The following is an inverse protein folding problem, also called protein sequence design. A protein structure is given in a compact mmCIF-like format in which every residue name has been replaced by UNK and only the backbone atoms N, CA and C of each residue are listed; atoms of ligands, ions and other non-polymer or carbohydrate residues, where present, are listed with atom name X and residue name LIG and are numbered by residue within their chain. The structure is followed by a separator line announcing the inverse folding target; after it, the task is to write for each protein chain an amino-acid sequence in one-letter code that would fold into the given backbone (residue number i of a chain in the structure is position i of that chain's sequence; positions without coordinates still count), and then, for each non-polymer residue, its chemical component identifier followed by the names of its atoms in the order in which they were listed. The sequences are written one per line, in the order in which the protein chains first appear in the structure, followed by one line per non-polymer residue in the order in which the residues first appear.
data_IF_036302887711
#
_entry.id   IF_036302887711
#
_cell.length_a   1.000
_cell.length_b   1.000
_cell.length_c   1.000
_cell.angle_alpha   90.00
_cell.angle_beta   90.00
_cell.angle_gamma   90.00
#
_symmetry.space_group_name_H-M   'P 1'
#
loop_
_entity.id
_entity.type
_entity.pdbx_description
1 polymer ?
#
# COMPACT_ATOMS: atom_id res chain seq x y z
N UNK A 1 -9.49 4.69 -69.80
CA UNK A 1 -7.93 4.67 -68.73
C UNK A 1 -8.36 5.54 -67.74
N UNK A 2 -9.41 6.26 -67.38
CA UNK A 2 -9.54 7.14 -66.04
C UNK A 2 -9.53 6.49 -65.05
N UNK A 3 -10.71 5.08 -65.57
CA UNK A 3 -10.88 4.21 -64.41
C UNK A 3 -10.10 3.65 -63.65
N UNK A 4 -9.04 3.03 -63.94
CA UNK A 4 -7.96 2.43 -63.43
C UNK A 4 -7.09 2.96 -62.55
N UNK A 5 -6.76 4.23 -62.82
CA UNK A 5 -6.43 5.14 -62.00
C UNK A 5 -6.96 5.47 -60.86
N UNK A 6 -8.12 5.47 -60.78
CA UNK A 6 -9.24 5.83 -59.54
C UNK A 6 -8.78 5.01 -58.59
N UNK A 7 -8.77 3.39 -59.24
CA UNK A 7 -9.14 2.12 -58.33
C UNK A 7 -7.44 2.14 -57.80
N UNK A 8 -6.46 2.39 -58.29
CA UNK A 8 -5.04 2.01 -57.55
C UNK A 8 -5.14 3.75 -56.55
N UNK A 9 -5.75 4.86 -56.82
CA UNK A 9 -6.00 5.65 -55.54
C UNK A 9 -6.84 5.41 -54.73
N UNK A 10 -7.64 4.40 -54.97
CA UNK A 10 -8.43 3.74 -53.83
C UNK A 10 -7.76 2.59 -52.87
N UNK A 11 -7.09 1.94 -53.45
CA UNK A 11 -5.87 1.06 -52.82
C UNK A 11 -4.71 1.45 -52.37
N UNK A 12 -4.32 2.75 -52.48
CA UNK A 12 -3.57 3.39 -52.21
C UNK A 12 -4.08 4.23 -50.15
N UNK A 13 -5.55 4.51 -50.54
CA UNK A 13 -6.18 4.96 -49.38
C UNK A 13 -6.20 4.13 -48.28
N UNK A 14 -6.33 2.83 -48.65
CA UNK A 14 -6.33 2.07 -47.36
C UNK A 14 -5.51 1.37 -46.90
N UNK A 15 -4.07 2.01 -46.91
CA UNK A 15 -3.15 1.79 -46.67
C UNK A 15 -2.48 2.67 -45.34
N UNK A 16 -3.51 3.72 -44.91
CA UNK A 16 -3.13 4.61 -43.64
C UNK A 16 -3.32 3.26 -42.25
N UNK A 17 -2.44 2.98 -41.88
CA UNK A 17 -2.00 2.22 -41.01
C UNK A 17 -2.89 2.56 -39.51
N UNK A 18 -3.82 2.05 -39.35
CA UNK A 18 -4.24 1.86 -37.49
C UNK A 18 -3.24 2.26 -36.75
N UNK A 19 -2.69 2.73 -36.51
CA UNK A 19 -1.44 3.16 -35.60
C UNK A 19 -2.71 2.74 -34.08
N UNK A 20 -2.73 1.40 -33.59
CA UNK A 20 -3.63 1.36 -32.59
C UNK A 20 -2.49 2.01 -31.64
N UNK A 21 -3.60 2.85 -30.85
CA UNK A 21 -2.77 3.46 -29.22
C UNK A 21 -2.38 2.48 -28.12
N UNK A 22 -0.98 2.42 -28.22
CA UNK A 22 -0.56 1.20 -27.47
C UNK A 22 -0.52 2.15 -25.68
N UNK A 23 -1.55 1.14 -25.21
CA UNK A 23 -1.53 1.35 -23.68
C UNK A 23 -0.35 1.55 -22.96
N UNK A 24 -0.19 2.37 -22.67
CA UNK A 24 1.14 3.15 -21.80
C UNK A 24 1.02 3.27 -20.48
N UNK A 25 1.71 3.22 -19.17
CA UNK A 25 1.49 3.23 -17.48
C UNK A 25 2.71 3.70 -17.37
N UNK A 26 2.32 4.66 -16.31
CA UNK A 26 3.55 5.08 -15.98
C UNK A 26 4.00 4.69 -14.63
N UNK A 27 4.50 4.79 -14.39
CA UNK A 27 5.29 3.83 -12.79
C UNK A 27 5.31 4.91 -12.08
N UNK A 28 4.54 4.48 -11.00
CA UNK A 28 4.08 4.75 -9.81
C UNK A 28 5.27 4.61 -8.97
N UNK A 29 5.74 3.19 -8.54
CA UNK A 29 6.52 2.50 -7.51
C UNK A 29 6.79 1.36 -7.69
N UNK A 30 8.14 0.80 -7.23
CA UNK A 30 8.61 -0.20 -7.21
C UNK A 30 8.97 -0.77 -6.13
N UNK A 31 8.83 -2.02 -5.93
CA UNK A 31 9.39 -2.91 -4.48
C UNK A 31 10.16 -3.81 -4.82
N UNK A 32 11.42 -3.97 -4.58
CA UNK A 32 12.76 -5.03 -5.25
C UNK A 32 13.34 -4.28 -6.95
N UNK A 33 13.88 -5.05 -7.43
CA UNK A 33 13.89 -4.76 -8.84
C UNK A 33 13.20 -5.09 -10.02
N UNK A 34 13.22 -4.68 -10.74
CA UNK A 34 12.78 -5.13 -12.55
C UNK A 34 13.47 -4.03 -13.43
N UNK A 35 13.88 -4.96 -14.36
CA UNK A 35 14.26 -4.46 -15.95
C UNK A 35 13.80 -4.73 -16.52
N UNK A 36 13.92 -4.09 -17.84
CA UNK A 36 12.60 -3.94 -19.17
C UNK A 36 13.59 -5.07 -19.92
N UNK A 37 13.36 -6.28 -20.58
CA UNK A 37 13.97 -7.11 -21.21
C UNK A 37 14.40 -6.70 -22.44
N UNK A 38 13.76 -6.12 -23.39
CA UNK A 38 14.34 -5.21 -24.61
C UNK A 38 15.43 -4.55 -24.19
N UNK A 39 15.68 -4.11 -23.29
CA UNK A 39 16.55 -3.04 -23.31
C UNK A 39 17.80 -2.79 -22.50
N UNK A 40 17.60 -4.02 -21.16
CA UNK A 40 18.41 -3.80 -20.19
C UNK A 40 17.97 -2.95 -18.31
N UNK A 41 17.39 -1.65 -19.32
CA UNK A 41 16.95 -0.85 -18.53
C UNK A 41 16.36 -1.02 -17.07
N UNK A 42 16.80 -0.75 -15.87
CA UNK A 42 16.34 -1.25 -14.93
C UNK A 42 15.00 0.26 -14.71
N UNK A 43 13.93 -0.51 -14.17
CA UNK A 43 12.60 0.02 -14.30
C UNK A 43 12.58 1.24 -13.12
N UNK A 44 12.44 2.48 -13.51
CA UNK A 44 12.67 3.77 -12.27
C UNK A 44 10.90 4.15 -12.04
N UNK A 45 11.03 4.58 -11.31
CA UNK A 45 9.46 5.61 -10.65
C UNK A 45 9.95 6.53 -11.73
N UNK A 46 8.51 7.24 -12.54
CA UNK A 46 7.96 7.84 -13.63
C UNK A 46 8.24 7.28 -15.05
N UNK A 47 8.90 6.13 -14.88
CA UNK A 47 9.58 5.44 -16.22
C UNK A 47 7.67 5.00 -17.11
N UNK A 48 7.96 5.51 -18.16
CA UNK A 48 6.21 4.51 -18.32
C UNK A 48 6.85 3.12 -19.55
N UNK A 49 6.08 2.47 -19.04
CA UNK A 49 5.89 1.21 -19.69
C UNK A 49 4.92 0.76 -20.68
N UNK A 50 5.18 0.13 -21.53
CA UNK A 50 3.58 0.09 -22.79
C UNK A 50 3.38 -1.65 -22.40
N UNK A 51 2.42 -1.82 -23.14
CA UNK A 51 1.77 -3.16 -22.89
C UNK A 51 2.57 -4.51 -23.54
N UNK A 52 3.36 -3.63 -25.02
CA UNK A 52 4.44 -4.95 -25.27
C UNK A 52 5.42 -5.21 -24.73
N UNK A 53 6.02 -4.75 -23.62
CA UNK A 53 6.98 -4.60 -22.90
C UNK A 53 6.69 -5.59 -22.08
N UNK A 54 8.01 -6.42 -22.07
CA UNK A 54 8.72 -7.39 -21.10
C UNK A 54 9.12 -7.05 -19.76
N UNK A 55 8.77 -7.48 -18.44
CA UNK A 55 9.35 -7.13 -17.33
C UNK A 55 10.06 -8.31 -16.72
N UNK A 56 11.47 -8.14 -16.60
CA UNK A 56 12.22 -9.04 -15.79
C UNK A 56 12.15 -9.04 -14.22
N UNK A 57 11.66 -9.38 -13.38
CA UNK A 57 11.93 -9.46 -11.95
C UNK A 57 12.85 -9.91 -11.74
N UNK A 58 13.58 -9.41 -10.68
CA UNK A 58 14.89 -10.24 -9.67
C UNK A 58 14.26 -10.86 -8.50
N UNK A 59 13.50 -10.77 -7.93
CA UNK A 59 12.84 -11.21 -6.88
C UNK A 59 11.67 -11.89 -7.31
N UNK A 60 10.36 -13.01 -6.84
CA UNK A 60 9.63 -13.32 -7.17
C UNK A 60 8.63 -12.46 -5.95
N UNK A 61 9.17 -11.80 -4.55
CA UNK A 61 8.41 -11.02 -4.38
C UNK A 61 8.09 -9.49 -4.49
N UNK A 62 9.00 -9.04 -5.89
CA UNK A 62 8.83 -7.80 -6.34
C UNK A 62 7.98 -7.44 -6.86
N UNK A 63 7.51 -5.68 -7.10
CA UNK A 63 6.63 -5.63 -7.30
C UNK A 63 6.57 -4.03 -7.93
N UNK A 64 5.95 -4.12 -9.24
CA UNK A 64 5.90 -2.51 -9.63
C UNK A 64 4.14 -2.18 -9.89
N UNK A 65 3.99 -0.87 -9.15
CA UNK A 65 2.67 -0.41 -9.23
C UNK A 65 3.05 0.59 -10.47
N UNK A 66 2.11 0.35 -11.69
CA UNK A 66 1.56 1.25 -12.70
C UNK A 66 0.59 2.20 -12.96
N UNK A 67 0.08 3.06 -13.61
CA UNK A 67 -1.04 3.88 -13.61
C UNK A 67 -1.44 4.33 -15.31
N UNK A 68 -2.49 4.07 -15.64
CA UNK A 68 -2.85 3.94 -16.90
C UNK A 68 -3.86 5.70 -16.87
N UNK A 69 -3.65 6.44 -17.45
CA UNK A 69 -5.17 7.55 -17.42
C UNK A 69 -6.23 7.22 -17.72
N UNK A 70 -6.30 5.95 -18.91
CA UNK A 70 -7.77 5.59 -19.04
C UNK A 70 -8.15 3.94 -18.60
N UNK A 71 -7.33 3.79 -17.58
CA UNK A 71 -7.80 2.34 -16.90
C UNK A 71 -7.30 2.39 -15.56
N UNK A 72 -6.80 3.73 -15.15
CA UNK A 72 -6.34 3.47 -13.66
C UNK A 72 -5.06 2.75 -13.34
N UNK A 73 -5.21 2.82 -11.79
CA UNK A 73 -3.78 2.20 -11.14
C UNK A 73 -3.88 0.25 -11.19
N UNK A 74 -2.84 -0.31 -11.19
CA UNK A 74 -2.14 -1.55 -11.34
C UNK A 74 -1.55 -2.22 -10.57
N UNK A 75 -0.87 -2.97 -10.47
CA UNK A 75 0.12 -3.80 -9.77
C UNK A 75 0.28 -4.89 -10.77
N UNK A 76 2.16 -4.79 -11.20
CA UNK A 76 2.46 -5.82 -11.80
C UNK A 76 3.83 -6.55 -10.47
N UNK A 77 2.83 -8.07 -11.07
CA UNK A 77 3.72 -8.80 -9.76
C UNK A 77 4.19 -10.34 -11.21
N UNK A 78 5.77 -10.44 -10.37
CA UNK A 78 6.06 -12.14 -10.95
C UNK A 78 4.95 -13.37 -10.62
N UNK A 79 4.01 -13.82 -12.33
CA UNK A 79 3.02 -14.85 -11.90
C UNK A 79 4.18 -16.15 -12.15
N UNK A 80 3.83 -16.97 -11.77
CA UNK A 80 4.83 -18.14 -11.33
C UNK A 80 4.31 -19.18 -13.23
N UNK A 81 5.46 -19.14 -14.42
CA UNK A 81 5.52 -19.80 -15.16
C UNK A 81 6.56 -20.76 -15.26
N UNK A 82 6.28 -21.91 -15.92
CA UNK A 82 7.54 -23.06 -15.92
C UNK A 82 8.36 -22.85 -16.16
N UNK A 83 9.74 -22.87 -16.02
CA UNK A 83 11.31 -23.34 -16.12
C UNK A 83 11.84 -21.97 -16.36
N UNK A 84 12.89 -21.58 -15.69
CA UNK A 84 13.79 -20.55 -15.96
C UNK A 84 13.81 -18.96 -16.44
N UNK A 85 13.01 -18.22 -16.55
CA UNK A 85 12.60 -17.26 -17.13
C UNK A 85 11.83 -16.29 -16.50
N UNK A 86 11.61 -15.59 -15.46
CA UNK A 86 10.68 -14.85 -15.20
C UNK A 86 10.47 -13.35 -16.14
N UNK A 87 9.87 -13.88 -17.19
CA UNK A 87 9.84 -12.62 -18.15
C UNK A 87 8.17 -12.70 -18.31
N UNK A 88 7.48 -11.18 -18.26
CA UNK A 88 6.10 -11.50 -18.18
C UNK A 88 5.75 -9.97 -19.17
N UNK A 89 4.90 -10.31 -19.96
CA UNK A 89 4.19 -9.19 -20.80
C UNK A 89 3.41 -8.34 -19.46
N UNK A 90 3.65 -6.86 -19.61
CA UNK A 90 2.34 -6.10 -18.81
C UNK A 90 1.02 -5.80 -18.71
N UNK A 91 0.84 -6.96 -19.98
CA UNK A 91 -0.74 -6.80 -20.57
C UNK A 91 -1.18 -8.36 -19.42
N UNK A 92 -0.18 -9.68 -19.31
CA UNK A 92 -0.71 -10.90 -18.69
C UNK A 92 -0.64 -10.43 -17.02
N UNK A 93 0.17 -10.19 -16.49
CA UNK A 93 0.32 -9.24 -14.89
C UNK A 93 -0.49 -8.56 -14.71
N UNK A 94 -1.84 -7.41 -15.23
CA UNK A 94 -2.36 -6.56 -14.67
C UNK A 94 -3.20 -7.14 -14.13
N UNK A 95 -3.26 -7.15 -13.06
CA UNK A 95 -4.32 -7.13 -11.99
C UNK A 95 -5.28 -5.32 -11.44
N UNK A 96 -6.07 -5.30 -11.62
CA UNK A 96 -6.92 -4.19 -11.46
C UNK A 96 -6.87 -4.24 -9.64
N UNK A 97 -6.55 -2.84 -9.29
CA UNK A 97 -6.43 -2.60 -7.69
C UNK A 97 -7.13 -2.03 -7.59
N UNK A 98 -9.00 -2.56 -7.81
CA UNK A 98 -9.68 -1.99 -7.22
C UNK A 98 -9.81 -2.51 -5.96
N UNK A 99 -9.91 -2.06 -4.93
CA UNK A 99 -10.60 -1.84 -3.63
C UNK A 99 -10.59 -3.64 -3.01
N UNK A 100 -9.76 -3.96 -2.13
CA UNK A 100 -9.87 -5.27 -1.70
C UNK A 100 -10.99 -5.39 -0.83
N UNK A 101 -12.01 -6.17 -0.98
CA UNK A 101 -13.14 -6.49 -0.42
C UNK A 101 -12.64 -6.95 1.11
N UNK A 102 -12.45 -6.22 2.02
CA UNK A 102 -12.63 -7.29 3.58
C UNK A 102 -14.03 -8.51 3.15
N UNK A 103 -12.96 -9.35 3.46
CA UNK A 103 -14.12 -10.60 3.62
C UNK A 103 -13.93 -10.78 4.89
N UNK A 104 -14.61 -10.35 5.22
CA UNK A 104 -15.69 -11.06 6.82
C UNK A 104 -15.30 -12.48 7.08
N UNK A 105 -14.21 -12.54 7.53
CA UNK A 105 -13.88 -14.02 8.30
C UNK A 105 -15.10 -13.78 9.66
N UNK A 106 -15.52 -14.82 9.95
CA UNK A 106 -16.13 -15.78 11.14
C UNK A 106 -16.25 -14.99 12.15
N UNK A 107 -17.36 -14.47 13.22
CA UNK A 107 -17.51 -14.75 14.53
C UNK A 107 -16.42 -15.20 15.78
N UNK A 108 -16.06 -14.24 16.11
CA UNK A 108 -15.64 -14.91 18.10
C UNK A 108 -16.51 -13.68 18.04
N UNK A 109 -16.99 -13.87 20.01
CA UNK A 109 -17.60 -12.62 20.80
C UNK A 109 -16.84 -11.93 21.24
N UNK A 110 -15.08 -11.48 20.49
CA UNK A 110 -14.13 -10.58 21.14
C UNK A 110 -14.53 -8.89 20.44
N UNK A 111 -14.77 -8.46 21.71
CA UNK A 111 -14.63 -7.05 21.22
C UNK A 111 -13.25 -6.92 20.15
N UNK A 112 -13.32 -6.84 18.71
CA UNK A 112 -12.69 -6.90 17.67
C UNK A 112 -12.41 -5.23 17.55
N UNK A 113 -11.17 -4.55 17.91
CA UNK A 113 -10.96 -3.06 17.78
C UNK A 113 -10.42 -3.08 16.07
N UNK A 114 -11.69 -2.63 14.95
CA UNK A 114 -11.69 -2.55 13.53
C UNK A 114 -10.54 -1.94 13.11
N UNK A 115 -9.53 -1.16 13.84
CA UNK A 115 -8.73 -0.46 13.69
C UNK A 115 -7.50 -1.38 13.18
N UNK A 116 -7.34 -2.49 14.03
CA UNK A 116 -6.45 -3.56 13.89
C UNK A 116 -6.63 -4.73 13.06
N UNK A 117 -7.08 -4.59 12.60
CA UNK A 117 -8.07 -5.82 11.79
C UNK A 117 -7.30 -6.14 11.00
N UNK A 118 -6.39 -5.45 10.23
CA UNK A 118 -5.43 -6.02 8.86
C UNK A 118 -3.90 -6.46 9.73
N UNK A 119 -3.33 -7.49 8.65
CA UNK A 119 -2.40 -7.73 8.73
C UNK A 119 -1.12 -7.06 8.91
N UNK A 120 -1.42 -5.64 8.19
CA UNK A 120 -0.25 -4.71 8.21
C UNK A 120 -1.18 -3.55 8.74
N UNK A 121 -0.72 -2.75 9.74
CA UNK A 121 -0.99 -1.35 10.23
C UNK A 121 0.09 -0.64 10.42
N UNK A 122 -0.15 0.63 9.67
CA UNK A 122 0.63 1.84 9.52
C UNK A 122 0.58 3.12 10.27
N UNK A 123 1.25 3.45 11.17
CA UNK A 123 0.99 4.79 11.94
C UNK A 123 1.86 5.93 11.35
N UNK A 124 1.62 7.30 11.08
CA UNK A 124 1.89 8.05 10.49
C UNK A 124 2.78 8.77 11.41
N UNK A 125 3.68 9.22 11.86
CA UNK A 125 3.60 9.94 13.18
C UNK A 125 3.89 9.22 14.73
N UNK A 126 2.60 10.53 15.09
CA UNK A 126 1.91 9.55 16.23
C UNK A 126 0.55 9.22 15.79
N UNK A 127 -0.01 8.16 16.87
CA UNK A 127 -1.13 8.02 16.49
C UNK A 127 -2.17 7.93 17.75
N UNK A 128 -2.82 8.92 18.00
CA UNK A 128 -4.12 8.77 18.90
C UNK A 128 -5.35 8.24 19.00
N UNK A 129 -5.60 6.90 19.48
CA UNK A 129 -6.53 6.03 19.11
C UNK A 129 -7.52 6.24 20.17
N UNK A 130 -8.81 6.79 20.30
CA UNK A 130 -9.87 6.25 21.16
C UNK A 130 -10.35 5.14 21.43
N UNK A 131 -10.51 4.62 22.12
CA UNK A 131 -10.84 2.97 22.32
C UNK A 131 -12.16 3.50 23.42
N UNK A 132 -13.32 2.34 23.23
CA UNK A 132 -14.56 2.24 24.03
C UNK A 132 -13.94 1.50 25.67
N UNK A 133 -14.24 2.84 26.33
CA UNK A 133 -13.79 2.41 27.97
C UNK A 133 -15.16 1.62 28.73
N UNK A 134 -15.94 0.97 27.72
CA UNK A 134 -16.81 0.33 28.66
C UNK A 134 -16.37 -1.61 28.37
N UNK A 135 -15.59 -1.76 26.94
CA UNK A 135 -15.48 -3.07 26.35
C UNK A 135 -13.66 -3.56 26.95
N UNK A 136 -12.83 -1.81 26.68
CA UNK A 136 -11.44 -1.73 27.07
C UNK A 136 -11.15 -0.55 28.01
N UNK A 137 -11.78 -1.12 29.70
CA UNK A 137 -11.43 0.19 30.07
C UNK A 137 -9.52 0.12 30.55
N UNK A 138 -9.14 1.06 31.19
CA UNK A 138 -7.84 1.34 30.75
C UNK A 138 -7.42 2.20 31.95
N UNK A 139 -6.24 1.13 32.74
CA UNK A 139 -6.30 1.78 34.53
C UNK A 139 -5.05 1.13 34.67
N UNK A 140 -4.83 1.55 35.87
CA UNK A 140 -3.47 0.69 36.74
C UNK A 140 -3.45 -0.57 36.60
N UNK A 141 -4.49 -1.67 36.73
CA UNK A 141 -4.85 -2.72 36.40
C UNK A 141 -5.26 -3.53 34.94
N UNK A 142 -5.41 -2.56 34.21
CA UNK A 142 -5.43 -2.89 32.64
C UNK A 142 -5.18 -2.17 31.82
N UNK A 143 -4.53 -2.64 31.09
CA UNK A 143 -3.83 -2.11 30.15
C UNK A 143 -3.51 -2.46 28.52
N UNK A 144 -3.28 -1.92 27.39
CA UNK A 144 -2.71 -2.57 26.38
C UNK A 144 -0.85 -3.14 26.39
N UNK A 145 -0.77 -3.99 25.90
CA UNK A 145 0.85 -4.43 25.19
C UNK A 145 1.03 -4.73 24.51
N UNK A 146 2.25 -4.98 23.76
CA UNK A 146 2.41 -4.93 22.52
C UNK A 146 3.31 -5.48 22.57
N UNK A 147 3.61 -7.38 22.31
CA UNK A 147 4.57 -8.03 21.94
C UNK A 147 5.49 -8.07 20.39
N UNK A 148 6.72 -8.21 20.44
CA UNK A 148 7.21 -8.42 19.17
C UNK A 148 8.74 -9.43 19.24
N UNK A 149 8.97 -9.59 18.77
CA UNK A 149 10.60 -10.27 18.66
C UNK A 149 11.77 -9.12 18.27
N UNK A 150 12.95 -9.19 18.88
CA UNK A 150 13.89 -8.60 18.41
C UNK A 150 15.48 -8.92 18.83
N UNK A 151 15.82 -9.55 17.41
CA UNK A 151 17.01 -10.63 17.88
C UNK A 151 16.08 -12.11 18.54
N UNK A 152 17.21 -12.36 19.40
CA UNK A 152 16.55 -13.04 20.13
C UNK A 152 15.53 -12.98 21.56
N UNK A 153 15.48 -11.96 21.46
CA UNK A 153 14.58 -11.36 22.28
C UNK A 153 13.15 -11.22 22.66
N UNK A 154 11.89 -11.66 23.30
CA UNK A 154 10.84 -11.45 23.05
C UNK A 154 10.99 -10.40 24.17
N UNK A 155 10.19 -8.32 23.48
CA UNK A 155 9.88 -7.83 24.23
C UNK A 155 8.60 -7.73 24.13
N UNK A 156 7.98 -7.13 25.25
CA UNK A 156 6.43 -6.98 26.06
C UNK A 156 6.58 -5.29 26.31
N UNK A 157 5.92 -4.54 25.82
CA UNK A 157 5.57 -2.97 25.80
C UNK A 157 4.48 -2.64 26.30
N UNK A 158 4.17 -2.19 27.44
CA UNK A 158 2.75 -1.80 27.73
C UNK A 158 3.13 -0.24 26.85
N UNK A 159 0.80 0.25 26.06
CA UNK A 159 1.39 1.10 25.29
C UNK A 159 0.75 2.22 26.28
N UNK A 160 1.39 3.61 25.99
CA UNK A 160 0.94 4.70 26.76
C UNK A 160 -0.28 4.97 26.13
N UNK A 161 -1.31 5.08 27.68
CA UNK A 161 -2.34 6.30 27.35
C UNK A 161 -2.96 7.00 28.29
N UNK A 162 -3.60 8.03 27.88
CA UNK A 162 -4.24 9.17 28.58
C UNK A 162 -5.92 8.74 28.10
N UNK A 163 -6.36 8.98 29.94
CA UNK A 163 -7.70 8.43 29.84
C UNK A 163 -8.22 7.06 29.21
N UNK A 164 -9.15 7.42 27.98
CA UNK A 164 -9.79 6.32 26.70
C UNK A 164 -8.72 6.85 25.67
N UNK A 165 -7.56 7.46 25.44
CA UNK A 165 -6.90 7.47 24.19
C UNK A 165 -5.49 6.59 24.32
N UNK A 166 -5.29 5.44 23.62
CA UNK A 166 -4.05 5.01 22.68
C UNK A 166 -3.43 6.02 22.49
N UNK A 167 -1.75 5.22 22.89
CA UNK A 167 -0.50 6.44 22.19
C UNK A 167 0.12 5.65 21.72
N UNK A 168 0.04 5.16 19.99
CA UNK A 168 1.16 4.89 19.47
C UNK A 168 2.35 5.61 18.71
N UNK A 169 3.31 5.82 19.62
CA UNK A 169 4.35 6.38 19.16
C UNK A 169 5.53 5.64 18.80
N UNK A 170 6.19 5.72 18.16
CA UNK A 170 7.67 4.68 17.62
C UNK A 170 8.80 4.76 18.46
N UNK A 171 8.81 6.29 19.06
CA UNK A 171 10.30 6.16 20.09
C UNK A 171 9.87 5.58 21.40
N UNK A 172 8.22 5.66 21.86
CA UNK A 172 7.67 5.26 23.11
C UNK A 172 7.95 3.63 22.73
N UNK A 173 7.50 3.11 21.74
CA UNK A 173 7.15 1.55 21.78
C UNK A 173 8.63 1.05 21.88
N UNK A 174 9.22 1.24 20.86
CA UNK A 174 10.75 0.45 19.81
C UNK A 174 12.09 0.95 20.69
N UNK A 175 12.09 2.30 21.08
CA UNK A 175 13.43 2.96 21.63
C UNK A 175 14.03 2.77 23.07
N UNK A 176 13.76 1.01 23.10
CA UNK A 176 14.69 0.32 24.51
C UNK A 176 16.19 0.74 24.49
N UNK A 177 16.61 0.53 25.59
CA UNK A 177 18.50 0.75 25.16
C UNK A 177 18.93 -0.34 24.46
N UNK A 178 17.85 -1.88 24.70
CA UNK A 178 18.63 -3.24 24.48
C UNK A 178 18.08 -3.41 22.74
N UNK A 179 17.27 -2.85 21.98
CA UNK A 179 16.84 -2.73 21.08
C UNK A 179 16.62 -1.45 19.49
N UNK A 180 17.75 -1.09 19.37
CA UNK A 180 18.00 -0.14 18.01
C UNK A 180 17.15 -0.49 16.92
N UNK A 181 15.94 -1.12 16.36
CA UNK A 181 15.34 -1.48 15.83
C UNK A 181 14.84 -0.69 14.43
N UNK A 182 15.42 -1.21 13.12
CA UNK A 182 14.50 -0.06 12.22
C UNK A 182 12.98 -0.87 12.26
N UNK A 183 12.13 -0.43 12.01
CA UNK A 183 10.91 -1.07 12.45
C UNK A 183 10.67 -1.88 10.94
N UNK A 184 11.16 -1.08 9.85
CA UNK A 184 11.05 -2.31 8.80
C UNK A 184 11.28 -4.29 9.09
N UNK A 185 12.97 -3.98 10.21
CA UNK A 185 13.05 -5.01 10.67
C UNK A 185 12.52 -6.20 11.76
N UNK A 186 11.49 -5.10 12.08
CA UNK A 186 10.49 -5.75 12.98
C UNK A 186 8.98 -6.91 12.23
N UNK A 187 9.54 -7.75 12.70
CA UNK A 187 8.06 -8.95 12.30
C UNK A 187 7.10 -8.70 12.60
N UNK A 188 5.85 -9.38 12.73
CA UNK A 188 5.43 -9.71 13.56
C UNK A 188 4.90 -8.75 14.83
N UNK A 189 4.09 -8.23 14.88
CA UNK A 189 3.69 -7.72 16.41
C UNK A 189 2.51 -8.02 17.02
N UNK A 190 2.08 -8.71 18.37
CA UNK A 190 0.68 -8.87 18.72
C UNK A 190 0.48 -8.19 19.97
N UNK A 191 -0.93 -7.57 19.71
CA UNK A 191 -1.47 -6.60 20.65
C UNK A 191 -2.42 -7.60 21.51
N UNK A 192 -2.34 -7.41 22.85
CA UNK A 192 -2.59 -7.78 24.06
C UNK A 192 -3.69 -6.90 24.77
N UNK A 193 -4.83 -7.18 25.28
CA UNK A 193 -5.24 -6.41 26.38
C UNK A 193 -5.28 -7.11 28.13
N UNK A 194 -4.11 -6.45 29.05
CA UNK A 194 -3.25 -7.19 29.65
C UNK A 194 -4.03 -7.28 30.85
N UNK A 195 -4.41 -7.91 32.10
CA UNK A 195 -4.36 -7.69 33.43
C UNK A 195 -3.32 -7.96 34.42
N UNK A 196 -2.81 -6.68 34.91
CA UNK A 196 -1.43 -6.51 35.51
C UNK A 196 -1.03 -7.41 36.72
N UNK A 197 -2.12 -8.10 37.12
CA UNK A 197 -2.14 -8.83 38.56
C UNK A 197 -1.87 -10.06 38.57
N UNK A 198 -2.93 -10.33 37.11
CA UNK A 198 -3.39 -11.85 37.02
C UNK A 198 -2.36 -12.99 36.06
N UNK A 199 -1.66 -12.07 35.27
CA UNK A 199 -0.73 -12.78 34.14
C UNK A 199 -2.11 -13.00 33.07
N UNK A 200 -3.44 -12.44 33.17
CA UNK A 200 -4.87 -12.62 32.09
C UNK A 200 -4.37 -11.79 30.85
N UNK A 201 -4.34 -12.22 29.96
CA UNK A 201 -3.73 -11.06 28.37
C UNK A 201 -4.92 -12.06 27.54
N UNK A 202 -5.51 -10.98 27.06
CA UNK A 202 -6.26 -11.54 25.93
C UNK A 202 -5.84 -10.96 24.85
N UNK A 203 -5.75 -11.90 23.38
CA UNK A 203 -4.98 -11.38 22.06
C UNK A 203 -5.93 -10.48 21.67
N UNK A 204 -5.70 -9.51 21.18
CA UNK A 204 -6.73 -8.91 20.17
C UNK A 204 -6.42 -8.98 18.85
N UNK A 205 -4.66 -8.67 18.22
CA UNK A 205 -4.89 -9.23 17.14
C UNK A 205 -2.91 -9.27 16.91
N UNK A 206 -2.57 -10.04 15.99
CA UNK A 206 -1.15 -10.11 14.97
C UNK A 206 -1.48 -9.80 14.11
N UNK A 207 -0.32 -8.56 13.74
CA UNK A 207 0.08 -7.78 12.51
C UNK A 207 1.27 -7.30 12.26
N UNK A 208 1.42 -6.74 11.28
CA UNK A 208 2.97 -6.23 10.93
C UNK A 208 2.90 -4.60 11.27
N UNK A 209 3.44 -3.83 12.34
CA UNK A 209 3.06 -2.48 12.48
C UNK A 209 4.49 -1.74 11.75
N UNK A 210 4.01 -0.71 10.64
CA UNK A 210 4.91 0.55 10.34
C UNK A 210 4.91 1.83 11.13
N UNK A 211 5.59 2.35 11.00
CA UNK A 211 5.59 3.65 11.54
C UNK A 211 6.27 4.48 10.15
N UNK A 212 5.93 6.01 9.85
CA UNK A 212 6.17 6.56 8.29
C UNK A 212 6.09 7.61 9.51
N UNK A 213 7.44 9.14 8.53
CA UNK A 213 7.02 10.30 8.84
C UNK A 213 5.68 10.96 7.68
N UNK A 214 5.19 12.15 8.53
CA UNK A 214 4.43 13.01 7.55
C UNK A 214 4.90 13.30 6.51
N UNK A 215 6.20 13.60 6.57
CA UNK A 215 7.11 14.08 4.94
C UNK A 215 7.61 12.56 4.27
N UNK A 216 7.65 11.68 4.51
CA UNK A 216 7.72 10.38 3.45
C UNK A 216 6.14 10.48 3.22
N UNK A 217 4.73 10.40 3.45
CA UNK A 217 3.41 10.10 3.57
C UNK A 217 3.42 11.37 2.30
N UNK A 218 4.20 12.50 2.32
CA UNK A 218 3.65 13.79 1.87
C UNK A 218 4.28 13.72 0.03
N UNK A 219 5.32 13.14 -0.25
CA UNK A 219 6.89 13.11 -0.48
C UNK A 219 6.02 12.20 -1.58
N UNK A 220 5.63 10.15 -1.37
CA UNK A 220 4.91 9.52 -1.74
C UNK A 220 3.65 10.05 -2.48
N UNK A 221 2.20 11.06 -1.96
CA UNK A 221 1.71 11.70 -2.56
C UNK A 221 1.55 12.53 -3.32
N UNK A 222 2.38 13.30 -3.30
CA UNK A 222 2.74 14.82 -4.21
C UNK A 222 3.53 14.11 -5.97
N UNK A 223 4.03 12.86 -5.23
CA UNK A 223 4.45 12.10 -7.01
C UNK A 223 3.33 11.32 -7.55
N UNK A 224 2.57 10.59 -6.71
CA UNK A 224 1.24 10.06 -7.40
C UNK A 224 0.68 11.37 -7.91
N UNK A 225 0.41 12.42 -7.09
CA UNK A 225 -0.54 13.59 -7.78
C UNK A 225 -0.23 14.53 -9.42
N UNK A 226 1.28 14.19 -9.09
CA UNK A 226 2.08 14.40 -10.20
C UNK A 226 1.60 13.60 -11.79
N UNK A 227 1.68 12.09 -11.25
CA UNK A 227 1.06 11.15 -12.36
C UNK A 227 -0.24 11.75 -12.74
N UNK A 228 -1.41 11.98 -12.07
CA UNK A 228 -2.83 11.54 -11.96
C UNK A 228 -3.59 12.57 -12.14
N UNK A 229 -2.65 14.27 -12.31
CA UNK A 229 -2.71 15.21 -12.51
C UNK A 229 -4.04 15.23 -13.73
N UNK A 230 -3.65 14.42 -14.60
CA UNK A 230 -5.11 14.36 -15.99
C UNK A 230 -5.89 13.44 -15.87
N UNK A 231 -6.33 13.10 -14.97
CA UNK A 231 -7.11 11.54 -15.01
C UNK A 231 -9.12 12.27 -14.45
N UNK A 232 -8.79 13.83 -14.98
CA UNK A 232 -10.45 14.18 -14.30
C UNK A 232 -10.84 13.88 -13.19
N UNK A 233 -10.27 13.00 -12.12
CA UNK A 233 -11.00 12.89 -11.04
C UNK A 233 -11.86 13.96 -9.98
N UNK A 234 -12.95 13.53 -9.52
CA UNK A 234 -13.16 14.05 -8.28
C UNK A 234 -12.48 14.02 -6.81
N UNK A 235 -13.09 15.21 -6.52
CA UNK A 235 -12.19 15.35 -5.21
C UNK A 235 -12.50 13.86 -3.95
N UNK A 236 -13.46 13.40 -3.89
CA UNK A 236 -14.05 12.54 -3.05
C UNK A 236 -12.96 10.95 -3.51
N UNK A 237 -13.19 10.97 -5.24
CA UNK A 237 -12.46 9.81 -5.73
C UNK A 237 -10.77 10.51 -5.44
N UNK A 238 -10.62 10.75 -5.77
CA UNK A 238 -9.08 11.18 -5.76
C UNK A 238 -8.47 10.97 -4.11
N UNK A 239 -9.34 11.13 -3.26
CA UNK A 239 -9.08 10.90 -1.74
C UNK A 239 -9.22 9.28 -1.56
N UNK A 240 -10.34 8.90 -2.04
CA UNK A 240 -10.18 7.14 -1.80
C UNK A 240 -9.29 6.50 -2.78
N UNK A 241 -8.91 7.20 -3.69
CA UNK A 241 -7.66 6.63 -4.51
C UNK A 241 -6.16 7.03 -3.86
N UNK A 242 -5.86 7.65 -3.42
CA UNK A 242 -4.85 8.38 -2.07
C UNK A 242 -4.50 6.87 -1.17
N UNK A 243 -6.21 7.39 -0.71
CA UNK A 243 -5.78 6.27 0.40
C UNK A 243 -5.82 4.68 0.14
N UNK A 244 -6.39 4.34 -0.91
CA UNK A 244 -5.98 3.04 -1.70
C UNK A 244 -4.34 2.70 -2.03
N UNK A 245 -3.71 3.62 -2.71
CA UNK A 245 -2.32 3.79 -2.83
C UNK A 245 -1.67 3.53 -1.48
N UNK A 246 -1.68 4.83 -0.47
CA UNK A 246 -1.06 4.52 0.53
C UNK A 246 -1.26 3.18 1.15
N UNK A 247 -2.38 2.48 1.31
CA UNK A 247 -2.65 1.66 1.99
C UNK A 247 -1.58 0.23 1.43
N UNK A 248 -1.62 0.35 -0.14
CA UNK A 248 -1.15 -0.85 -0.67
C UNK A 248 0.38 -0.42 -0.38
N UNK A 249 0.95 1.11 -0.01
CA UNK A 249 2.54 1.00 0.13
C UNK A 249 3.11 0.42 1.94
N UNK A 250 1.76 1.24 2.41
CA UNK A 250 2.59 1.13 3.98
C UNK A 250 1.52 -0.10 4.97
N UNK A 251 0.66 -0.22 4.19
CA UNK A 251 -0.36 -1.33 5.08
C UNK A 251 -1.41 -0.25 5.80
N UNK A 252 -2.63 -0.31 6.45
CA UNK A 252 -3.81 0.23 6.55
C UNK A 252 -3.42 1.26 7.99
N UNK A 253 -3.79 2.73 7.31
CA UNK A 253 -3.36 3.87 7.82
C UNK A 253 -4.84 4.06 8.06
N UNK A 254 -5.09 4.92 9.58
CA UNK A 254 -6.40 5.37 9.74
C UNK A 254 -6.93 6.52 9.04
N UNK A 255 -8.25 5.97 8.66
CA UNK A 255 -8.46 6.48 7.31
C UNK A 255 -9.53 8.12 7.38
N UNK A 256 -9.76 8.10 9.06
CA UNK A 256 -10.16 9.38 9.25
C UNK A 256 -9.24 10.56 9.26
N UNK A 257 -8.17 10.04 10.30
CA UNK A 257 -6.67 10.44 9.93
C UNK A 257 -5.70 11.23 8.84
N UNK A 258 -6.33 9.83 7.76
CA UNK A 258 -5.86 10.03 6.14
C UNK A 258 -6.95 11.05 5.62
N UNK A 259 -7.92 10.90 5.34
CA UNK A 259 -8.80 11.83 4.67
C UNK A 259 -8.85 13.28 5.43
N UNK A 260 -8.83 13.48 6.73
CA UNK A 260 -8.49 14.82 6.79
C UNK A 260 -7.14 15.42 6.44
N UNK A 261 -6.13 14.57 6.41
CA UNK A 261 -4.73 15.52 6.57
C UNK A 261 -4.58 15.66 5.21
N UNK A 262 -5.50 14.76 4.48
CA UNK A 262 -4.86 14.96 2.66
C UNK A 262 -6.04 16.42 2.41
N UNK A 263 -6.99 16.31 2.95
CA UNK A 263 -7.70 17.27 2.53
C UNK A 263 -7.60 18.83 2.97
N UNK A 264 -6.79 18.85 4.02
CA UNK A 264 -5.81 19.85 4.89
C UNK A 264 -4.50 20.03 3.37
N UNK A 265 -3.87 18.91 3.09
CA UNK A 265 -2.88 19.89 2.60
C UNK A 265 -3.03 19.57 1.36
N UNK A 266 -4.16 19.30 0.38
CA UNK A 266 -3.92 19.42 -0.97
C UNK A 266 -5.49 20.45 -1.45
N UNK A 267 -5.56 20.56 -0.32
CA UNK A 267 -7.43 21.46 -0.47
C UNK A 267 -8.61 21.15 -1.38
N UNK A 268 -8.74 19.35 -1.17
CA UNK A 268 -9.78 18.53 -1.71
C UNK A 268 -10.69 18.39 -0.44
N UNK A 269 -12.02 18.89 -0.82
CA UNK A 269 -12.98 19.30 -0.23
C UNK A 269 -14.23 18.32 -1.37
#
# INVERSE_FOLDING_TARGET
MPKIFLMIFLVAFLRVGFVYPQDCYTVLKIKGEAEVEKTGKAVAVNDELCSNDNLIFKDAKSVVVVHSTKKGRFTLKPYKASKNELVYLVDDIIRNSTSTLMTKSFEFDIPVMPEFSGNRYCVVGTLRLPVDPVSFPMNEKFCFTLNYVCGEKNISVDIPFSCDTLILDKDNLFNKEDCPVNTEDIGSVSLFYTEKNTENRKLINRFKLNFISEDELKTDIDNYLKIVKNDELSAPNLINDLYSYANFLYGKINGEFFTEWVSKNYNLN
#
